data_IF_992744458156
#
_entry.id   IF_992744458156
#
_cell.length_a   1.000
_cell.length_b   1.000
_cell.length_c   1.000
_cell.angle_alpha   90.00
_cell.angle_beta   90.00
_cell.angle_gamma   90.00
#
_symmetry.space_group_name_H-M   'P 1'
#
loop_
_entity.id
_entity.type
_entity.pdbx_description
1 polymer ?
#
# COMPACT_ATOMS: atom_id res chain seq x y z
N UNK A 1 0.83 -23.47 -36.24
CA UNK A 1 1.34 -23.09 -34.79
C UNK A 1 1.80 -21.82 -35.15
N UNK A 2 1.21 -20.40 -34.84
CA UNK A 2 2.38 -19.14 -34.84
C UNK A 2 3.12 -18.82 -33.28
N UNK A 3 4.09 -18.70 -33.27
CA UNK A 3 4.46 -17.88 -32.09
C UNK A 3 4.18 -16.78 -31.59
N UNK A 4 3.84 -15.11 -32.66
CA UNK A 4 4.36 -14.13 -32.80
C UNK A 4 3.05 -13.34 -32.08
N UNK A 5 2.34 -13.63 -31.11
CA UNK A 5 1.47 -12.76 -30.44
C UNK A 5 1.70 -12.33 -29.25
N UNK A 6 3.20 -11.90 -28.84
CA UNK A 6 3.16 -10.97 -28.15
C UNK A 6 3.38 -9.55 -28.53
N UNK A 7 2.23 -8.63 -28.00
CA UNK A 7 2.55 -7.46 -28.34
C UNK A 7 3.68 -7.11 -28.29
N UNK A 8 4.34 -6.12 -29.45
CA UNK A 8 6.07 -5.54 -29.41
C UNK A 8 5.97 -4.39 -28.06
N UNK A 9 7.04 -4.99 -27.35
CA UNK A 9 7.23 -4.32 -26.60
C UNK A 9 8.31 -2.99 -26.27
N UNK A 10 8.83 -2.65 -28.20
CA UNK A 10 9.64 -1.86 -28.41
C UNK A 10 9.22 -0.73 -28.75
N UNK A 11 7.42 0.09 -28.74
CA UNK A 11 6.92 1.13 -29.17
C UNK A 11 6.22 1.75 -28.34
N UNK A 12 6.79 1.80 -26.74
CA UNK A 12 6.15 2.44 -25.85
C UNK A 12 7.20 4.04 -26.01
N UNK A 13 7.24 4.61 -26.66
CA UNK A 13 7.92 5.81 -26.92
C UNK A 13 7.94 6.49 -25.79
N UNK A 14 8.83 7.69 -25.16
CA UNK A 14 8.65 8.04 -24.00
C UNK A 14 7.52 9.93 -24.04
N UNK A 15 7.00 9.88 -24.77
CA UNK A 15 5.89 10.85 -24.70
C UNK A 15 5.00 10.41 -24.21
N UNK A 16 4.17 9.32 -24.92
CA UNK A 16 3.21 8.73 -24.69
C UNK A 16 3.03 8.20 -22.93
N UNK A 17 3.82 7.63 -22.05
CA UNK A 17 3.90 7.61 -20.58
C UNK A 17 3.93 8.79 -19.90
N UNK A 18 4.33 10.12 -20.18
CA UNK A 18 4.34 11.32 -19.22
C UNK A 18 3.04 11.55 -18.69
N UNK A 19 1.90 11.53 -19.20
CA UNK A 19 0.91 11.52 -18.62
C UNK A 19 0.44 11.01 -16.99
N UNK A 20 0.36 9.17 -17.72
CA UNK A 20 0.14 8.86 -16.41
C UNK A 20 1.62 8.54 -15.20
N UNK A 21 2.50 8.87 -15.85
CA UNK A 21 3.63 9.60 -14.78
C UNK A 21 3.32 10.50 -14.34
N UNK A 22 2.89 11.12 -14.56
CA UNK A 22 2.80 12.68 -13.79
C UNK A 22 1.37 12.30 -13.31
N UNK A 23 0.54 11.57 -13.31
CA UNK A 23 -0.64 11.19 -12.52
C UNK A 23 0.14 10.11 -10.89
N UNK A 24 1.21 9.62 -11.60
CA UNK A 24 1.43 8.37 -10.32
C UNK A 24 2.50 9.56 -9.32
N UNK A 25 2.77 10.70 -10.03
CA UNK A 25 3.43 11.45 -9.22
C UNK A 25 2.80 12.31 -7.91
N UNK A 26 1.37 13.20 -8.82
CA UNK A 26 0.91 13.78 -8.59
C UNK A 26 -0.31 12.98 -6.97
N UNK A 27 -0.47 11.59 -7.18
CA UNK A 27 -1.03 10.92 -6.02
C UNK A 27 0.05 10.58 -5.23
N UNK A 28 1.46 10.15 -5.43
CA UNK A 28 2.69 9.81 -4.36
C UNK A 28 2.89 11.38 -3.63
N UNK A 29 2.59 12.38 -4.10
CA UNK A 29 2.68 13.77 -3.50
C UNK A 29 1.67 14.13 -2.56
N UNK A 30 0.60 14.05 -3.24
CA UNK A 30 -1.06 13.40 -2.49
C UNK A 30 -0.94 12.78 -1.19
N UNK A 31 -0.50 11.49 -1.42
CA UNK A 31 -0.55 10.94 -0.36
C UNK A 31 0.41 10.49 0.68
N UNK A 32 1.69 11.19 0.21
CA UNK A 32 2.78 11.28 1.36
C UNK A 32 2.53 12.78 1.87
N UNK A 33 1.67 13.95 1.73
CA UNK A 33 1.37 15.09 2.32
C UNK A 33 0.37 14.52 3.39
N UNK A 34 -0.60 13.33 3.27
CA UNK A 34 -1.44 13.61 3.79
C UNK A 34 -0.90 12.91 5.91
N UNK A 35 0.23 12.01 5.59
CA UNK A 35 0.63 11.70 6.66
C UNK A 35 0.95 12.87 7.96
N UNK A 36 1.27 14.04 7.59
CA UNK A 36 1.69 14.96 8.06
C UNK A 36 0.24 15.88 8.65
N UNK A 37 -0.80 15.96 7.63
CA UNK A 37 -2.05 16.42 8.39
C UNK A 37 -3.12 15.51 9.13
N UNK A 38 -2.47 14.20 9.16
CA UNK A 38 -3.30 13.27 9.39
C UNK A 38 -2.67 13.35 11.08
N UNK A 39 -1.51 13.30 11.27
CA UNK A 39 -0.88 13.52 12.22
C UNK A 39 -1.15 14.54 13.98
N UNK A 40 -1.30 15.74 12.76
CA UNK A 40 -1.94 17.16 13.63
C UNK A 40 -3.28 16.69 13.66
N UNK A 41 -4.14 15.87 12.84
CA UNK A 41 -5.58 15.75 13.20
C UNK A 41 -5.72 14.71 14.53
N UNK A 42 -4.73 13.72 14.57
CA UNK A 42 -4.86 12.66 15.73
C UNK A 42 -4.65 13.22 17.19
N UNK A 43 -3.70 14.51 16.94
CA UNK A 43 -3.84 15.37 18.38
C UNK A 43 -4.98 15.73 18.93
N UNK A 44 -6.26 15.43 18.02
CA UNK A 44 -7.70 16.11 18.24
C UNK A 44 -8.77 15.41 18.07
N UNK A 45 -8.07 14.38 17.38
CA UNK A 45 -9.47 12.99 17.32
C UNK A 45 -9.14 11.85 17.57
N UNK A 46 -9.51 10.31 17.90
CA UNK A 46 -9.28 9.65 18.21
C UNK A 46 -9.14 8.74 16.65
N UNK A 47 -8.32 7.64 16.43
CA UNK A 47 -7.83 7.02 15.59
C UNK A 47 -8.88 6.27 14.91
N UNK A 48 -9.82 5.75 15.63
CA UNK A 48 -10.69 5.27 15.56
C UNK A 48 -12.08 5.89 14.73
N UNK A 49 -12.68 7.28 15.16
CA UNK A 49 -13.49 8.28 14.45
C UNK A 49 -12.75 8.55 13.14
N UNK A 50 -11.29 9.15 13.45
CA UNK A 50 -10.73 9.70 12.16
C UNK A 50 -11.04 8.54 10.97
N UNK A 51 -10.59 7.17 11.20
CA UNK A 51 -10.71 6.42 10.15
C UNK A 51 -12.50 5.91 9.96
N UNK A 52 -13.30 5.95 10.72
CA UNK A 52 -14.72 5.71 10.41
C UNK A 52 -15.42 6.72 9.88
N UNK A 53 -14.89 7.80 9.65
CA UNK A 53 -15.30 9.37 8.99
C UNK A 53 -14.30 9.02 7.31
N UNK A 54 -13.44 8.51 7.61
CA UNK A 54 -12.64 8.27 6.14
C UNK A 54 -13.32 7.49 5.73
N UNK A 55 -13.57 6.06 6.30
CA UNK A 55 -14.25 5.14 5.27
C UNK A 55 -15.14 5.17 4.90
N UNK A 56 -16.37 5.91 5.82
CA UNK A 56 -17.87 6.56 5.47
C UNK A 56 -17.66 7.32 3.49
N UNK A 57 -16.81 8.46 3.46
CA UNK A 57 -16.53 9.02 3.18
C UNK A 57 -16.10 8.46 1.70
N UNK A 58 -15.02 7.19 2.11
CA UNK A 58 -14.54 6.37 0.83
C UNK A 58 -15.63 5.83 -0.21
N UNK A 59 -16.37 4.99 0.88
CA UNK A 59 -17.22 4.15 0.73
C UNK A 59 -18.09 4.71 -0.09
N UNK A 60 -19.27 6.31 0.85
CA UNK A 60 -19.99 6.92 -0.32
C UNK A 60 -19.10 7.45 -1.79
N UNK A 61 -17.94 7.70 -1.93
CA UNK A 61 -17.72 8.25 -2.98
C UNK A 61 -17.52 7.26 -3.93
N UNK A 62 -17.04 5.98 -3.25
CA UNK A 62 -16.84 4.90 -4.94
C UNK A 62 -18.08 4.17 -5.12
N UNK A 63 -19.59 4.27 -4.16
CA UNK A 63 -20.53 3.91 -4.92
C UNK A 63 -20.90 4.87 -5.92
N UNK A 64 -21.01 6.35 -5.63
CA UNK A 64 -21.11 7.21 -6.62
C UNK A 64 -20.54 7.21 -7.80
N UNK A 65 -19.18 7.20 -7.82
CA UNK A 65 -18.26 7.00 -8.79
C UNK A 65 -18.20 5.36 -9.49
N UNK A 66 -18.41 4.25 -9.39
CA UNK A 66 -18.62 3.08 -9.70
C UNK A 66 -19.64 2.24 -8.81
N UNK A 67 -20.82 2.43 -9.14
CA UNK A 67 -22.36 1.50 -8.32
C UNK A 67 -22.47 0.57 -8.33
N UNK A 68 -21.69 -0.22 -9.57
CA UNK A 68 -22.37 -1.34 -10.31
C UNK A 68 -20.99 -2.33 -10.21
N UNK A 69 -19.75 -1.75 -9.45
CA UNK A 69 -18.67 -2.13 -9.70
C UNK A 69 -18.70 -3.81 -8.77
N UNK A 70 -19.18 -3.46 -7.08
CA UNK A 70 -19.47 -4.77 -6.35
C UNK A 70 -20.43 -5.35 -7.30
N UNK A 71 -21.30 -5.40 -7.89
CA UNK A 71 -22.72 -5.76 -7.90
C UNK A 71 -21.93 -7.11 -9.15
N UNK A 72 -21.11 -6.39 -9.88
CA UNK A 72 -20.38 -7.34 -11.38
C UNK A 72 -19.68 -8.36 -10.63
N UNK A 73 -19.30 -8.39 -9.58
CA UNK A 73 -18.04 -9.40 -9.00
C UNK A 73 -19.06 -10.76 -8.93
N UNK A 74 -18.38 -12.04 -9.16
CA UNK A 74 -18.72 -12.80 -9.19
C UNK A 74 -18.43 -13.18 -8.01
N UNK A 75 -19.51 -14.02 -7.50
CA UNK A 75 -19.89 -14.16 -5.19
C UNK A 75 -18.44 -14.91 -4.89
N UNK A 76 -17.39 -15.87 -5.62
CA UNK A 76 -16.46 -15.94 -5.70
C UNK A 76 -15.25 -14.89 -4.95
N UNK A 77 -15.29 -13.72 -6.15
CA UNK A 77 -14.09 -12.53 -5.79
C UNK A 77 -14.84 -11.61 -5.10
N UNK A 78 -16.42 -11.74 -4.28
CA UNK A 78 -17.09 -10.66 -3.24
C UNK A 78 -16.03 -11.02 -2.05
N UNK A 79 -16.04 -12.39 -1.66
CA UNK A 79 -15.23 -13.09 -1.11
C UNK A 79 -14.02 -12.58 -0.56
N UNK A 80 -12.98 -12.43 -1.81
CA UNK A 80 -11.65 -12.35 -1.39
C UNK A 80 -11.64 -10.39 -1.70
N UNK A 81 -12.79 -9.54 -2.19
CA UNK A 81 -13.14 -8.12 -1.61
C UNK A 81 -13.13 -8.08 -0.19
N UNK A 82 -13.79 -8.95 0.21
CA UNK A 82 -13.88 -9.04 1.63
C UNK A 82 -12.84 -8.69 2.64
N UNK A 83 -11.77 -10.25 2.17
CA UNK A 83 -10.65 -10.38 2.42
C UNK A 83 -9.66 -9.36 2.64
N UNK A 84 -9.52 -8.64 1.30
CA UNK A 84 -8.62 -7.57 0.89
C UNK A 84 -9.02 -6.59 1.54
N UNK A 85 -10.26 -5.99 1.80
CA UNK A 85 -10.73 -4.86 2.54
C UNK A 85 -10.61 -4.79 3.75
N UNK A 86 -10.33 -6.27 4.63
CA UNK A 86 -10.05 -6.34 5.52
C UNK A 86 -8.89 -6.11 6.13
N UNK A 87 -7.85 -6.89 5.24
CA UNK A 87 -6.46 -6.56 5.71
C UNK A 87 -6.41 -5.30 5.06
N UNK A 88 -6.61 -4.36 3.98
CA UNK A 88 -6.37 -3.13 4.09
C UNK A 88 -7.06 -2.34 5.53
N UNK A 89 -8.11 -2.57 5.87
CA UNK A 89 -8.53 -1.92 6.92
C UNK A 89 -7.66 -2.11 8.45
N UNK A 90 -7.29 -3.29 8.72
CA UNK A 90 -6.37 -3.83 9.76
C UNK A 90 -5.02 -2.86 9.20
N UNK A 91 -4.42 -2.99 8.30
CA UNK A 91 -2.96 -2.04 7.98
C UNK A 91 -3.65 -0.39 8.50
N UNK A 92 -4.63 -0.09 7.88
CA UNK A 92 -5.04 1.60 8.23
C UNK A 92 -5.44 2.07 9.53
N UNK A 93 -5.52 0.58 10.47
CA UNK A 93 -5.77 1.17 11.58
C UNK A 93 -4.59 0.96 12.28
N UNK A 94 -3.74 -0.39 12.06
CA UNK A 94 -2.15 -0.05 12.80
C UNK A 94 -1.32 1.13 12.14
N UNK A 95 -1.35 1.16 11.20
CA UNK A 95 -0.73 2.66 10.35
C UNK A 95 -0.95 3.60 11.24
N UNK A 96 -2.10 4.07 11.36
CA UNK A 96 -2.48 5.32 11.78
C UNK A 96 -2.37 5.49 13.46
N UNK A 97 -2.68 4.48 13.88
CA UNK A 97 -2.13 4.10 15.51
C UNK A 97 -0.76 4.46 15.42
N UNK A 98 0.16 3.72 14.74
CA UNK A 98 1.56 4.33 15.00
C UNK A 98 1.71 5.27 14.37
N UNK A 99 0.66 6.11 13.14
CA UNK A 99 1.49 7.38 13.60
C UNK A 99 0.88 8.34 14.63
N UNK A 100 -0.22 8.42 15.31
CA UNK A 100 0.07 9.19 16.45
C UNK A 100 1.18 9.01 17.21
N UNK A 101 2.21 7.68 16.93
CA UNK A 101 3.17 7.75 18.02
C UNK A 101 4.66 7.83 17.32
N UNK A 102 4.59 8.19 16.44
CA UNK A 102 5.92 8.41 15.72
C UNK A 102 5.67 9.50 14.51
N UNK A 103 7.02 10.08 14.38
CA UNK A 103 6.78 11.18 13.37
C UNK A 103 6.43 10.57 12.21
N UNK A 104 5.57 11.71 11.83
CA UNK A 104 5.11 11.23 9.90
C UNK A 104 6.09 10.85 9.12
N UNK A 105 6.98 11.79 9.08
CA UNK A 105 8.55 11.16 8.02
C UNK A 105 8.86 10.05 8.73
N UNK A 106 9.30 9.23 9.46
CA UNK A 106 9.38 7.82 10.19
C UNK A 106 8.36 7.44 9.29
N UNK A 107 7.01 7.38 10.32
CA UNK A 107 6.23 6.28 9.66
C UNK A 107 5.87 5.86 8.18
N UNK A 108 5.99 7.55 7.17
CA UNK A 108 5.87 7.59 6.09
C UNK A 108 7.02 6.39 5.65
N UNK A 109 8.36 6.76 6.18
CA UNK A 109 9.49 5.75 5.50
C UNK A 109 9.30 4.54 5.93
N UNK A 110 8.90 3.60 7.02
CA UNK A 110 8.85 2.92 7.55
C UNK A 110 7.18 2.06 6.78
N UNK A 111 6.20 2.82 6.49
CA UNK A 111 5.08 2.26 5.63
C UNK A 111 5.61 1.76 3.81
N UNK A 112 6.68 2.57 3.42
CA UNK A 112 7.11 2.56 2.03
C UNK A 112 7.76 1.24 2.45
N UNK A 113 8.49 0.52 3.31
CA UNK A 113 8.68 -1.05 3.28
C UNK A 113 7.79 -2.15 2.65
N UNK A 114 6.73 -1.86 2.68
CA UNK A 114 5.52 -2.48 1.89
C UNK A 114 6.41 -2.80 0.12
N UNK A 115 6.98 -1.76 -0.69
CA UNK A 115 7.43 -1.70 -1.71
C UNK A 115 8.16 -3.06 -1.95
N UNK A 116 8.94 -3.50 -0.37
CA UNK A 116 9.87 -4.53 -0.95
C UNK A 116 9.20 -5.77 -0.34
N UNK A 117 8.54 -5.50 1.08
CA UNK A 117 7.82 -6.50 1.19
C UNK A 117 7.01 -8.03 0.28
N UNK A 118 6.18 -6.44 -0.42
CA UNK A 118 5.21 -7.25 -1.88
C UNK A 118 6.19 -8.18 -2.62
N UNK A 119 7.07 -8.36 -3.22
CA UNK A 119 7.66 -9.09 -3.92
C UNK A 119 8.34 -10.40 -3.53
N UNK A 120 8.54 -10.01 -2.35
CA UNK A 120 8.80 -10.75 -0.93
C UNK A 120 7.46 -12.01 -1.22
N UNK A 121 6.67 -11.26 -0.52
CA UNK A 121 5.14 -12.67 0.04
C UNK A 121 4.77 -12.86 -1.40
N UNK A 122 5.28 -11.74 -2.66
CA UNK A 122 4.02 -12.46 -3.93
C UNK A 122 5.33 -13.64 -4.33
N UNK A 123 7.04 -14.10 -4.08
CA UNK A 123 7.72 -15.20 -4.16
C UNK A 123 7.27 -16.08 -3.28
N UNK A 124 6.83 -15.95 -1.53
CA UNK A 124 6.45 -16.79 -0.66
C UNK A 124 5.49 -17.75 -1.45
N UNK A 125 4.47 -16.91 -1.55
CA UNK A 125 2.80 -17.14 -1.52
C UNK A 125 2.98 -17.41 -3.07
N UNK A 126 3.12 -17.40 -3.93
CA UNK A 126 2.89 -17.42 -5.96
C UNK A 126 3.86 -18.13 -6.14
N UNK A 127 5.30 -18.36 -5.51
CA UNK A 127 6.54 -19.03 -5.73
C UNK A 127 7.23 -18.15 -7.33
N UNK A 128 6.54 -16.73 -7.11
CA UNK A 128 7.30 -15.98 -8.29
C UNK A 128 8.87 -16.09 -8.35
N UNK A 129 9.82 -15.87 -9.01
CA UNK A 129 11.30 -15.89 -9.01
C UNK A 129 11.55 -14.31 -8.96
N UNK A 130 12.17 -13.96 -7.53
CA UNK A 130 12.86 -12.58 -7.52
C UNK A 130 13.77 -12.27 -8.06
N UNK A 131 14.21 -11.00 -8.53
CA UNK A 131 15.10 -10.53 -9.19
C UNK A 131 16.56 -9.89 -8.41
N UNK A 132 17.83 -9.61 -8.35
CA UNK A 132 18.28 -9.33 -7.88
C UNK A 132 18.62 -8.07 -6.97
N UNK A 133 17.66 -7.14 -7.89
CA UNK A 133 17.64 -5.88 -7.51
C UNK A 133 16.22 -5.36 -6.53
N UNK A 134 15.54 -7.02 -6.16
CA UNK A 134 14.34 -6.84 -5.12
C UNK A 134 15.46 -6.89 -3.78
N UNK A 135 16.55 -7.90 -3.98
CA UNK A 135 17.26 -8.17 -2.77
C UNK A 135 18.26 -6.89 -2.08
N UNK A 136 18.75 -6.21 -3.32
CA UNK A 136 19.37 -4.78 -3.05
C UNK A 136 18.49 -3.98 -2.54
N UNK A 137 17.26 -3.69 -2.84
CA UNK A 137 15.85 -3.34 -2.25
C UNK A 137 15.67 -3.40 -0.78
N UNK A 138 15.45 -4.69 -0.47
CA UNK A 138 15.94 -5.16 0.85
C UNK A 138 16.88 -4.88 1.98
N UNK A 139 18.13 -4.92 1.74
CA UNK A 139 19.14 -4.49 2.11
C UNK A 139 18.93 -3.07 2.65
N UNK A 140 18.77 -2.27 1.42
CA UNK A 140 18.85 -0.40 1.58
C UNK A 140 17.31 -0.42 2.65
N UNK A 141 16.08 -1.02 2.62
CA UNK A 141 15.26 -0.41 3.59
C UNK A 141 15.56 -1.39 5.12
N UNK A 142 16.58 -2.12 5.25
CA UNK A 142 16.58 -2.78 6.63
C UNK A 142 17.46 -1.57 7.06
N UNK A 143 18.25 -1.15 6.43
CA UNK A 143 19.45 -0.14 6.51
C UNK A 143 18.55 1.22 7.20
N UNK A 144 17.82 1.73 6.09
CA UNK A 144 17.24 2.45 6.47
C UNK A 144 16.43 2.69 7.60
N UNK A 145 15.69 1.80 8.30
CA UNK A 145 15.41 1.69 9.60
C UNK A 145 16.24 1.58 10.40
N UNK A 146 17.28 0.73 10.90
CA UNK A 146 18.16 0.56 11.50
C UNK A 146 18.97 2.26 11.94
N UNK A 147 18.98 2.80 10.82
CA UNK A 147 19.47 4.77 10.93
C UNK A 147 18.50 5.10 11.79
N UNK A 148 17.08 4.92 11.66
CA UNK A 148 15.96 5.83 11.97
C UNK A 148 16.03 4.94 13.41
N UNK A 149 16.25 3.77 13.95
CA UNK A 149 16.32 3.22 14.94
C UNK A 149 17.44 3.63 15.65
N UNK A 150 18.60 3.86 15.28
CA UNK A 150 19.99 4.37 15.63
C UNK A 150 19.85 5.68 16.08
N UNK A 151 19.37 6.44 14.97
CA UNK A 151 18.92 8.09 15.35
C UNK A 151 18.16 8.62 17.16
N UNK A 152 17.34 7.69 17.62
CA UNK A 152 16.94 8.04 19.40
C UNK A 152 17.80 7.80 19.84
N UNK A 153 18.92 8.65 20.64
CA UNK A 153 19.65 8.55 21.93
C UNK A 153 19.62 7.56 22.67
N UNK A 154 19.27 5.94 22.91
CA UNK A 154 18.70 5.48 23.17
C UNK A 154 18.75 3.91 23.62
N UNK A 155 20.03 3.47 22.37
CA UNK A 155 19.96 1.74 21.87
C UNK A 155 18.84 1.40 21.23
N UNK A 156 18.74 0.48 20.56
CA UNK A 156 17.99 -0.31 19.85
C UNK A 156 16.78 -0.89 20.07
N UNK A 157 15.89 0.47 20.39
CA UNK A 157 14.30 0.40 21.22
C UNK A 157 13.45 0.99 19.76
N UNK A 158 13.13 0.11 19.02
CA UNK A 158 11.68 0.24 17.83
C UNK A 158 10.58 0.88 18.89
N UNK A 159 10.52 2.11 18.40
CA UNK A 159 9.47 2.78 19.18
C UNK A 159 8.07 1.87 19.12
N UNK A 160 6.91 1.89 19.96
CA UNK A 160 6.15 1.38 20.09
C UNK A 160 5.23 1.97 18.58
N UNK A 161 5.23 3.25 17.80
CA UNK A 161 4.46 3.39 17.00
C UNK A 161 5.34 2.90 15.77
N UNK A 162 6.34 2.79 15.85
CA UNK A 162 7.43 2.40 14.14
C UNK A 162 7.08 0.98 14.04
N UNK A 163 7.01 0.31 15.66
CA UNK A 163 6.51 -0.97 15.29
C UNK A 163 4.91 -1.03 14.48
N UNK A 164 4.14 -0.35 14.98
CA UNK A 164 2.94 -0.40 14.59
C UNK A 164 2.88 -0.52 12.87
N UNK A 165 3.70 0.86 12.91
CA UNK A 165 3.13 1.34 11.39
C UNK A 165 4.45 0.40 10.44
N UNK A 166 5.24 -0.69 11.50
CA UNK A 166 6.16 -1.61 10.39
C UNK A 166 5.47 -2.80 10.37
N UNK A 167 4.14 -3.35 11.38
CA UNK A 167 3.37 -4.47 11.11
C UNK A 167 2.30 -3.98 9.81
N UNK A 168 1.73 -2.64 9.84
CA UNK A 168 1.03 -2.25 8.72
C UNK A 168 1.64 -2.14 7.33
N UNK A 169 2.69 -2.04 7.20
CA UNK A 169 3.53 -2.41 5.96
C UNK A 169 3.81 -3.75 5.56
N UNK A 170 3.45 -4.78 6.15
CA UNK A 170 3.50 -6.14 5.76
C UNK A 170 2.31 -6.59 5.61
N UNK A 171 1.62 -5.81 6.33
CA UNK A 171 -0.59 -6.19 5.81
C UNK A 171 -0.96 -5.69 4.87
N UNK A 172 -0.37 -4.15 4.57
CA UNK A 172 -0.55 -3.87 3.03
C UNK A 172 0.22 -4.62 1.98
N UNK A 173 1.14 -5.16 2.05
CA UNK A 173 2.32 -5.53 1.27
C UNK A 173 1.10 -7.30 0.96
N UNK A 174 1.04 -7.64 1.59
CA UNK A 174 -0.09 -9.05 1.43
C UNK A 174 -1.23 -8.83 0.99
N UNK A 175 -2.08 -7.55 1.32
CA UNK A 175 -3.13 -6.59 0.82
C UNK A 175 -2.77 -6.46 -0.73
N UNK A 176 -1.62 -6.04 -1.46
CA UNK A 176 -1.03 -5.64 -2.29
C UNK A 176 -1.12 -6.93 -3.29
N UNK A 177 -0.08 -8.41 -2.50
CA UNK A 177 -0.35 -9.38 -3.40
C UNK A 177 -1.72 -10.40 -3.44
N UNK A 178 -2.31 -10.33 -2.72
CA UNK A 178 -3.49 -10.79 -3.14
C UNK A 178 -4.39 -10.23 -3.93
N UNK A 179 -4.60 -8.55 -3.71
CA UNK A 179 -5.46 -7.67 -4.94
C UNK A 179 -4.80 -7.90 -6.23
N UNK A 180 -2.94 -8.35 -6.55
CA UNK A 180 -2.67 -8.40 -7.45
C UNK A 180 -2.81 -9.93 -8.29
N UNK A 181 -2.79 -10.86 -7.71
CA UNK A 181 -2.99 -12.21 -7.86
C UNK A 181 -4.90 -12.31 -7.95
N UNK A 182 -5.85 -11.75 -7.19
CA UNK A 182 -7.25 -12.10 -7.76
C UNK A 182 -7.83 -10.97 -8.50
N UNK A 183 -7.04 -9.71 -8.49
CA UNK A 183 -7.78 -8.81 -9.59
C UNK A 183 -7.85 -9.41 -11.05
N UNK A 184 -9.14 -8.29 -12.01
CA UNK A 184 -8.37 -8.18 -13.28
C UNK A 184 -8.63 -7.13 -13.69
N UNK A 185 -8.47 -6.34 -14.94
CA UNK A 185 -8.56 -4.94 -15.05
C UNK A 185 -10.16 -4.93 -15.02
N UNK A 186 -10.55 -5.19 -15.41
CA UNK A 186 -12.49 -5.05 -15.47
C UNK A 186 -12.96 -5.17 -14.23
N UNK A 187 -12.42 -5.75 -12.90
CA UNK A 187 -13.08 -5.65 -11.88
C UNK A 187 -12.13 -5.30 -10.63
N UNK A 188 -11.05 -5.15 -10.79
CA UNK A 188 -10.13 -4.20 -9.70
C UNK A 188 -10.79 -2.88 -9.20
N UNK A 189 -11.88 -2.25 -9.67
CA UNK A 189 -12.47 -1.15 -9.21
C UNK A 189 -13.13 -1.83 -7.84
N UNK A 190 -13.93 -3.08 -8.54
CA UNK A 190 -15.00 -3.70 -7.08
C UNK A 190 -14.27 -4.52 -6.24
N UNK A 191 -13.08 -4.69 -6.29
CA UNK A 191 -11.95 -5.33 -5.20
C UNK A 191 -10.80 -4.89 -4.23
N UNK A 192 -11.33 -3.18 -4.58
CA UNK A 192 -10.52 -2.12 -3.83
C UNK A 192 -11.07 -1.72 -2.78
#
# INVERSE_FOLDING_TARGET
MNPSAQPDQKAIGGAKTIGPTLALLAMTACWGSTFFLIHDLLERMPVADFLAIRFIIASIAMVIVAPRAIARLDPAKRKHALVLGLLYGVAQVLQTAGLAHTAASVSGFITGFYVVATPFFAAMILKTKIGPMTWLAVVVAIAGIAILTLGNVGGLQLGYGEALTFVAALVYALHIVGLGAWSTAGDAVGMA
#
